data_IF_639779522918
#
_entry.id   IF_639779522918
#
_cell.length_a   1.000
_cell.length_b   1.000
_cell.length_c   1.000
_cell.angle_alpha   90.00
_cell.angle_beta   90.00
_cell.angle_gamma   90.00
#
_symmetry.space_group_name_H-M   'P 1'
#
loop_
_entity.id
_entity.type
_entity.pdbx_description
1 polymer ?
#
# COMPACT_ATOMS: atom_id res chain seq x y z
N UNK A 1 25.17 31.08 -28.53
CA UNK A 1 23.74 30.97 -28.45
C UNK A 1 24.21 30.35 -27.01
N UNK A 2 23.65 30.32 -25.79
CA UNK A 2 23.70 29.72 -24.79
C UNK A 2 22.81 28.69 -24.52
N UNK A 3 23.55 27.48 -24.99
CA UNK A 3 22.76 26.03 -24.22
C UNK A 3 21.96 25.96 -23.34
N UNK A 4 20.40 26.08 -23.16
CA UNK A 4 20.17 25.87 -21.78
C UNK A 4 20.36 24.36 -21.22
N UNK A 5 20.37 24.30 -19.71
CA UNK A 5 21.07 23.14 -18.90
C UNK A 5 19.75 21.96 -19.30
N UNK A 6 19.77 21.08 -19.79
CA UNK A 6 18.78 20.13 -19.77
C UNK A 6 18.48 19.89 -18.59
N UNK A 7 17.16 20.17 -18.16
CA UNK A 7 16.60 20.10 -17.08
C UNK A 7 16.07 18.56 -16.57
N UNK A 8 17.12 18.10 -15.65
CA UNK A 8 16.93 16.90 -14.84
C UNK A 8 15.56 16.59 -14.43
N UNK A 9 14.69 15.35 -14.94
CA UNK A 9 13.80 14.89 -14.46
C UNK A 9 13.82 15.39 -12.82
N UNK A 10 12.65 16.21 -12.70
CA UNK A 10 12.15 16.18 -11.22
C UNK A 10 12.59 15.21 -10.23
N UNK A 11 13.28 14.74 -9.55
CA UNK A 11 13.33 13.86 -8.16
C UNK A 11 11.93 14.23 -7.71
N UNK A 12 10.50 13.29 -7.60
CA UNK A 12 9.70 13.51 -7.32
C UNK A 12 8.57 13.21 -7.93
N UNK A 13 8.84 13.08 -9.20
CA UNK A 13 6.80 12.51 -9.80
C UNK A 13 6.43 11.87 -9.46
N UNK A 14 4.95 11.32 -9.20
CA UNK A 14 4.38 10.38 -8.20
C UNK A 14 4.50 9.46 -8.88
N UNK A 15 4.29 8.46 -8.68
CA UNK A 15 4.33 6.92 -9.73
C UNK A 15 3.42 6.14 -9.46
N UNK A 16 2.31 6.31 -10.22
CA UNK A 16 1.14 5.18 -9.92
C UNK A 16 1.17 3.74 -10.34
N UNK A 17 2.13 3.32 -11.10
CA UNK A 17 2.43 2.28 -11.06
C UNK A 17 2.89 1.10 -9.47
N UNK A 18 3.56 2.34 -9.53
CA UNK A 18 4.52 1.85 -7.80
C UNK A 18 3.14 1.86 -6.56
N UNK A 19 1.91 2.53 -6.58
CA UNK A 19 0.99 2.68 -5.84
C UNK A 19 0.21 1.30 -5.69
N UNK A 20 -0.01 1.59 -7.50
CA UNK A 20 -0.75 -0.03 -7.56
C UNK A 20 -0.14 -1.32 -7.29
N UNK A 21 1.38 -1.61 -7.32
CA UNK A 21 1.83 -2.92 -7.05
C UNK A 21 1.77 -2.90 -5.48
N UNK A 22 1.60 -1.79 -4.74
CA UNK A 22 1.89 -1.73 -3.06
C UNK A 22 0.76 -1.70 -2.80
N UNK A 23 -0.91 -1.37 -3.26
CA UNK A 23 -2.00 -2.18 -3.50
C UNK A 23 -2.13 -3.66 -3.50
N UNK A 24 -1.82 -4.19 -4.46
CA UNK A 24 -1.65 -5.51 -4.80
C UNK A 24 -0.62 -5.70 -3.94
N UNK A 25 0.37 -6.05 -2.76
CA UNK A 25 0.90 -6.60 -1.75
C UNK A 25 -0.06 -6.20 -0.86
N UNK A 26 -0.88 -5.49 -0.25
CA UNK A 26 -1.49 -4.94 0.42
C UNK A 26 -2.90 -5.77 0.23
N UNK A 27 -3.58 -6.19 -0.69
CA UNK A 27 -4.43 -7.13 -1.01
C UNK A 27 -3.88 -8.39 -0.97
N UNK A 28 -2.46 -8.95 -1.57
CA UNK A 28 -2.65 -10.41 -0.94
C UNK A 28 -1.98 -10.79 0.96
N UNK A 29 -1.65 -9.31 1.28
CA UNK A 29 -1.48 -9.75 2.99
C UNK A 29 -3.48 -10.00 3.44
N UNK A 30 -4.02 -9.15 3.07
CA UNK A 30 -5.68 -9.31 3.38
C UNK A 30 -6.13 -10.46 2.96
N UNK A 31 -5.69 -11.00 1.67
CA UNK A 31 -5.62 -12.90 1.47
C UNK A 31 -5.80 -13.32 2.59
N UNK A 32 -4.56 -13.36 2.78
CA UNK A 32 -3.57 -14.37 3.54
C UNK A 32 -4.30 -14.12 4.95
N UNK A 33 -4.87 -13.07 5.69
CA UNK A 33 -5.23 -12.87 6.98
C UNK A 33 -6.37 -13.09 6.54
N UNK A 34 -6.99 -13.06 5.90
CA UNK A 34 -8.63 -13.72 5.12
C UNK A 34 -8.85 -15.48 5.48
N UNK A 35 -7.72 -15.80 4.78
CA UNK A 35 -7.83 -17.52 5.00
C UNK A 35 -7.44 -17.79 6.35
N UNK A 36 -6.58 -16.87 6.98
CA UNK A 36 -6.26 -17.63 8.52
C UNK A 36 -7.54 -17.31 9.33
N UNK A 37 -8.24 -16.69 9.31
CA UNK A 37 -9.69 -16.14 9.78
C UNK A 37 -10.87 -17.20 8.90
N UNK A 38 -10.61 -17.88 8.11
CA UNK A 38 -11.27 -18.80 7.05
C UNK A 38 -11.30 -20.16 8.40
N UNK A 39 -9.52 -20.46 8.08
CA UNK A 39 -9.25 -21.83 8.88
C UNK A 39 -9.80 -21.42 10.05
N UNK A 40 -9.81 -20.38 10.89
CA UNK A 40 -10.29 -20.45 12.39
C UNK A 40 -11.85 -20.40 12.60
N UNK A 41 -12.53 -19.92 11.42
CA UNK A 41 -13.99 -20.34 11.53
C UNK A 41 -14.45 -21.80 11.10
N UNK A 42 -13.89 -22.20 10.51
CA UNK A 42 -14.04 -23.57 10.55
C UNK A 42 -14.24 -24.61 11.75
N UNK A 43 -13.28 -24.38 12.54
CA UNK A 43 -13.21 -25.06 13.56
C UNK A 43 -14.33 -24.58 15.25
N UNK A 44 -15.18 -23.53 14.45
CA UNK A 44 -15.67 -22.34 15.64
C UNK A 44 -16.94 -23.03 15.53
N UNK A 45 -18.31 -23.37 16.13
CA UNK A 45 -19.50 -23.78 15.45
C UNK A 45 -20.29 -22.74 15.50
N UNK A 46 -20.21 -21.98 14.89
CA UNK A 46 -20.52 -20.59 14.40
C UNK A 46 -22.04 -20.91 13.03
N UNK A 47 -23.03 -20.50 13.33
CA UNK A 47 -23.54 -20.51 12.13
C UNK A 47 -23.76 -18.85 11.56
N UNK A 48 -23.02 -18.78 10.76
CA UNK A 48 -23.00 -17.35 10.20
C UNK A 48 -23.58 -17.28 8.39
N UNK A 49 -24.31 -16.90 8.21
CA UNK A 49 -24.69 -16.38 6.73
C UNK A 49 -23.75 -15.91 6.13
N UNK A 50 -23.53 -17.09 4.93
CA UNK A 50 -22.76 -17.16 3.44
C UNK A 50 -22.17 -15.28 3.02
N UNK A 51 -23.24 -14.76 3.19
CA UNK A 51 -22.67 -13.30 2.18
C UNK A 51 -22.52 -12.77 3.90
N UNK A 52 -22.29 -12.62 5.34
CA UNK A 52 -21.59 -11.73 6.09
C UNK A 52 -20.34 -12.43 5.76
N UNK A 53 -20.16 -13.51 5.64
CA UNK A 53 -18.86 -14.22 5.87
C UNK A 53 -18.02 -13.74 4.33
N UNK A 54 -18.28 -13.27 3.52
CA UNK A 54 -18.30 -12.92 2.25
C UNK A 54 -17.64 -11.57 2.53
N UNK A 55 -18.68 -10.97 3.01
CA UNK A 55 -18.43 -9.60 3.25
C UNK A 55 -17.14 -8.87 4.22
N UNK A 56 -17.27 -9.72 5.39
CA UNK A 56 -15.64 -9.92 6.42
C UNK A 56 -14.29 -9.94 5.39
N UNK A 57 -14.53 -11.39 4.73
CA UNK A 57 -13.09 -11.53 3.97
C UNK A 57 -12.97 -10.43 3.08
N UNK A 58 -14.31 -9.86 2.35
CA UNK A 58 -14.09 -8.97 1.60
C UNK A 58 -13.36 -7.52 2.27
N UNK A 59 -14.01 -7.25 3.11
CA UNK A 59 -13.74 -5.89 4.13
C UNK A 59 -11.88 -5.72 4.00
N UNK A 60 -11.71 -7.41 4.68
CA UNK A 60 -10.60 -7.75 5.39
C UNK A 60 -9.36 -6.95 3.69
N UNK A 61 -9.59 -7.51 2.83
CA UNK A 61 -8.88 -7.36 1.34
C UNK A 61 -9.13 -6.38 1.43
N UNK A 62 -9.97 -5.48 1.10
CA UNK A 62 -9.99 -4.48 0.50
C UNK A 62 -9.06 -2.95 1.69
N UNK A 63 -9.24 -3.63 2.99
CA UNK A 63 -8.35 -2.85 3.98
C UNK A 63 -7.24 -2.70 4.01
N UNK A 64 -6.53 -3.87 3.69
CA UNK A 64 -4.79 -4.65 2.95
C UNK A 64 -4.93 -3.50 1.87
N UNK A 65 -5.37 -3.53 0.90
CA UNK A 65 -5.21 -2.92 -0.34
C UNK A 65 -5.23 -1.38 0.20
N UNK A 66 -5.94 -0.89 0.85
CA UNK A 66 -6.30 0.56 0.90
C UNK A 66 -5.26 1.28 2.16
N UNK A 67 -5.26 0.12 3.15
CA UNK A 67 -3.51 0.86 4.14
C UNK A 67 -2.42 0.63 2.88
N UNK A 68 -1.94 -0.15 2.13
CA UNK A 68 -1.05 -0.41 1.22
C UNK A 68 -1.00 0.80 0.33
N UNK A 69 -2.71 1.45 -0.10
CA UNK A 69 -2.32 2.38 -0.90
C UNK A 69 -1.73 3.91 -0.39
N UNK A 70 -2.44 3.58 1.01
CA UNK A 70 -2.21 5.16 1.80
C UNK A 70 -0.29 5.18 2.14
N UNK A 71 -0.19 4.30 2.68
CA UNK A 71 1.85 3.56 3.05
C UNK A 71 2.39 4.58 1.60
N UNK A 72 1.97 3.47 0.32
CA UNK A 72 2.74 3.78 -0.63
C UNK A 72 2.49 5.49 -1.14
N UNK A 73 1.39 5.87 -1.39
CA UNK A 73 1.03 7.04 -1.69
C UNK A 73 1.71 8.46 -0.72
N UNK A 74 1.89 8.17 0.64
CA UNK A 74 3.06 8.79 1.62
C UNK A 74 4.13 9.00 1.36
N UNK A 75 4.54 7.73 1.27
CA UNK A 75 6.02 7.55 1.08
C UNK A 75 6.37 8.09 -0.27
N UNK A 76 5.75 8.25 -0.96
CA UNK A 76 6.15 8.99 -2.66
C UNK A 76 5.96 10.54 -2.16
N UNK A 77 4.67 10.95 -1.51
CA UNK A 77 4.76 12.61 -0.79
C UNK A 77 5.97 13.26 -0.14
N UNK A 78 6.40 12.56 0.64
CA UNK A 78 7.54 12.50 1.56
C UNK A 78 8.96 12.19 0.41
N UNK A 79 8.96 11.38 -0.45
CA UNK A 79 9.99 11.35 -1.39
C UNK A 79 10.37 12.67 -2.51
N UNK A 80 9.16 13.11 -2.35
CA UNK A 80 8.98 14.47 -3.39
C UNK A 80 8.97 15.92 -2.63
N UNK A 81 8.93 15.12 -1.41
CA UNK A 81 9.35 16.42 -0.62
C UNK A 81 10.79 17.66 -0.44
N UNK A 82 10.79 18.92 -0.95
CA UNK A 82 12.04 19.18 -0.76
C UNK A 82 12.55 19.54 0.76
N UNK A 83 12.02 19.69 1.87
CA UNK A 83 12.43 19.53 2.75
C UNK A 83 13.33 18.20 3.04
N UNK A 84 14.34 19.14 3.84
CA UNK A 84 15.65 17.88 3.95
C UNK A 84 15.54 17.31 5.21
N UNK A 85 14.32 17.36 6.04
CA UNK A 85 14.13 16.66 7.23
C UNK A 85 13.67 14.84 6.94
N UNK A 86 12.78 14.99 5.37
CA UNK A 86 12.94 14.12 4.89
C UNK A 86 13.84 13.01 4.24
N UNK A 87 14.89 13.94 3.80
CA UNK A 87 15.92 13.15 2.85
C UNK A 87 17.17 12.43 4.74
N UNK A 88 17.19 12.95 5.48
CA UNK A 88 18.29 12.94 6.73
C UNK A 88 18.38 11.60 6.96
N UNK A 89 17.39 10.86 6.68
CA UNK A 89 17.48 9.50 7.05
C UNK A 89 17.72 8.32 6.19
N UNK A 90 18.01 8.64 5.11
CA UNK A 90 19.18 7.95 4.06
C UNK A 90 20.76 8.55 4.12
N UNK A 91 20.83 8.89 5.15
CA UNK A 91 22.62 8.63 5.95
C UNK A 91 23.29 7.84 6.89
N UNK A 92 22.63 7.14 7.47
CA UNK A 92 23.26 5.96 8.30
C UNK A 92 23.70 4.84 7.61
N UNK A 93 24.61 4.75 7.03
CA UNK A 93 25.57 3.49 6.39
C UNK A 93 26.19 3.32 7.55
#
# INVERSE_FOLDING_TARGET
MRSEPRSKPARGSFDPLKVLIAMGCGAALGVLVAALMHSIMRHTPADLPLTRLQAFYGILVASGSLAAFAIESIRQLQAGSPEAEYHRRRGIR
#
